data_IF_425598424106
#
_entry.id   IF_425598424106
#
_cell.length_a   1.000
_cell.length_b   1.000
_cell.length_c   1.000
_cell.angle_alpha   90.00
_cell.angle_beta   90.00
_cell.angle_gamma   90.00
#
_symmetry.space_group_name_H-M   'P 1'
#
loop_
_entity.id
_entity.type
_entity.pdbx_description
1 polymer ?
#
# COMPACT_ATOMS: atom_id res chain seq x y z
N UNK A 1 -0.34 11.51 23.48
CA UNK A 1 -1.42 10.77 23.69
C UNK A 1 -2.22 10.17 23.09
N UNK A 2 -1.95 8.99 22.77
CA UNK A 2 -3.09 8.05 22.00
C UNK A 2 -3.80 6.94 23.28
N UNK A 3 -5.54 7.21 22.78
CA UNK A 3 -6.45 6.89 23.33
C UNK A 3 -6.37 4.86 22.76
N UNK A 4 -7.04 4.46 23.66
CA UNK A 4 -7.23 3.01 23.13
C UNK A 4 -8.54 2.89 22.29
N UNK A 5 -8.61 2.47 21.35
CA UNK A 5 -10.04 2.98 20.75
C UNK A 5 -10.28 1.17 20.23
N UNK A 6 -10.00 -0.04 20.64
CA UNK A 6 -9.86 -1.00 20.10
C UNK A 6 -11.84 -1.68 20.48
N UNK A 7 -12.16 -1.08 21.81
CA UNK A 7 -13.16 -1.08 22.21
C UNK A 7 -14.44 -0.70 21.51
N UNK A 8 -14.17 0.93 20.93
CA UNK A 8 -14.77 1.29 20.16
C UNK A 8 -14.95 1.11 19.06
N UNK A 9 -14.16 0.77 18.78
CA UNK A 9 -14.41 0.17 16.66
C UNK A 9 -14.82 -1.41 16.92
N UNK A 10 -15.54 -1.94 18.12
CA UNK A 10 -16.56 -3.28 17.96
C UNK A 10 -17.77 -2.77 17.64
N UNK A 11 -18.41 -1.51 18.52
CA UNK A 11 -19.20 -0.43 18.32
C UNK A 11 -19.52 0.07 17.11
N UNK A 12 -18.44 0.41 16.53
CA UNK A 12 -18.66 1.43 15.58
C UNK A 12 -18.91 0.69 13.90
N UNK A 13 -19.91 0.95 13.62
CA UNK A 13 -19.80 0.33 12.43
C UNK A 13 -19.02 0.42 11.16
N UNK A 14 -18.23 -0.65 10.38
CA UNK A 14 -17.36 -0.90 9.28
C UNK A 14 -17.33 0.54 7.75
N UNK A 15 -16.69 1.41 7.83
CA UNK A 15 -17.13 2.29 6.72
C UNK A 15 -16.38 1.78 5.76
N UNK A 16 -17.29 0.77 4.51
CA UNK A 16 -16.56 0.42 3.75
C UNK A 16 -16.44 0.80 2.35
N UNK A 17 -15.82 2.25 2.63
CA UNK A 17 -15.24 2.99 1.20
C UNK A 17 -14.35 2.39 0.57
N UNK A 18 -14.23 2.60 -0.87
CA UNK A 18 -13.26 2.07 -1.60
C UNK A 18 -11.95 2.59 -1.72
N UNK A 19 -11.09 1.88 -1.04
CA UNK A 19 -9.66 2.36 -0.69
C UNK A 19 -8.85 1.43 -2.16
N UNK A 20 -8.52 2.37 -3.37
CA UNK A 20 -7.85 1.69 -4.35
C UNK A 20 -6.86 0.77 -3.68
N UNK A 21 -6.60 -0.65 -4.63
CA UNK A 21 -5.27 -1.64 -4.31
C UNK A 21 -3.67 -0.74 -4.78
N UNK A 22 -2.82 -0.53 -4.02
CA UNK A 22 -1.70 -0.17 -4.02
C UNK A 22 -1.11 -0.55 -5.50
N UNK A 23 -1.19 -1.83 -5.90
CA UNK A 23 -1.18 -2.25 -7.36
C UNK A 23 -1.34 -1.55 -8.32
N UNK A 24 -2.53 -1.78 -8.84
CA UNK A 24 -3.59 -0.79 -9.40
C UNK A 24 -2.90 0.34 -9.54
N UNK A 25 -3.24 1.38 -8.46
CA UNK A 25 -2.71 2.64 -8.99
C UNK A 25 -1.35 2.67 -9.05
N UNK A 26 -0.22 1.85 -8.59
CA UNK A 26 1.13 1.92 -8.82
C UNK A 26 1.26 1.47 -10.69
N UNK A 27 0.26 0.61 -10.88
CA UNK A 27 0.24 0.68 -13.12
C UNK A 27 0.01 1.66 -13.33
N UNK A 28 -0.73 2.68 -12.82
CA UNK A 28 -1.00 3.95 -13.55
C UNK A 28 0.21 4.93 -13.59
N UNK A 29 1.09 4.41 -12.64
CA UNK A 29 2.69 5.57 -13.02
C UNK A 29 3.25 4.55 -14.05
N UNK A 30 2.92 3.92 -14.85
CA UNK A 30 3.84 3.83 -16.03
C UNK A 30 3.70 4.21 -17.08
N UNK A 31 4.81 4.48 -17.20
CA UNK A 31 5.75 6.06 -17.92
C UNK A 31 6.14 7.21 -17.48
N UNK A 32 5.84 7.39 -16.35
CA UNK A 32 5.85 8.64 -15.35
C UNK A 32 7.40 8.79 -15.22
N UNK A 33 8.16 9.90 -15.99
CA UNK A 33 9.35 10.61 -15.63
C UNK A 33 9.71 11.49 -14.58
N UNK A 34 8.98 11.94 -14.51
CA UNK A 34 9.05 13.21 -13.18
C UNK A 34 7.59 12.58 -12.25
N UNK A 35 8.15 12.11 -10.92
CA UNK A 35 7.01 11.52 -9.80
C UNK A 35 8.04 12.97 -8.70
N UNK A 36 6.50 12.66 -7.99
CA UNK A 36 6.77 13.65 -6.28
C UNK A 36 5.98 12.87 -5.74
N UNK A 37 6.11 13.07 -4.26
CA UNK A 37 5.69 12.44 -3.24
C UNK A 37 5.63 13.12 -2.43
N UNK A 38 4.58 13.39 -1.75
CA UNK A 38 4.12 14.19 -0.52
C UNK A 38 3.47 13.36 0.79
N UNK A 39 3.63 14.07 1.82
CA UNK A 39 2.87 13.19 2.53
C UNK A 39 2.26 14.49 3.84
N UNK A 40 0.83 13.70 3.84
CA UNK A 40 0.04 14.67 4.49
C UNK A 40 0.32 15.11 5.87
N UNK A 41 1.01 16.01 6.53
CA UNK A 41 1.62 15.75 7.88
C UNK A 41 0.24 15.72 9.19
N UNK A 42 0.67 14.81 9.66
CA UNK A 42 -0.40 13.98 10.38
C UNK A 42 -2.07 14.46 9.86
N UNK A 43 -1.89 13.68 8.58
CA UNK A 43 -3.51 13.79 8.16
C UNK A 43 -4.81 13.88 8.85
N UNK A 44 -4.60 12.79 9.05
CA UNK A 44 -5.98 12.47 9.94
C UNK A 44 -6.03 13.61 11.35
N UNK A 45 -4.76 14.05 11.78
CA UNK A 45 -5.52 15.35 12.76
C UNK A 45 -5.69 16.69 12.10
N UNK A 46 -5.59 16.45 10.83
CA UNK A 46 -6.09 17.91 10.44
C UNK A 46 -7.80 18.15 10.26
N UNK A 47 -8.43 16.48 10.07
CA UNK A 47 -9.65 16.83 10.13
C UNK A 47 -10.86 16.92 11.77
N UNK A 48 -11.48 17.85 11.53
CA UNK A 48 -12.24 18.25 13.02
C UNK A 48 -13.62 17.63 12.90
N UNK A 49 -13.57 17.06 14.39
CA UNK A 49 -14.37 16.62 14.81
C UNK A 49 -16.00 16.72 15.17
N UNK A 50 -16.67 16.13 14.82
CA UNK A 50 -17.68 16.89 14.88
C UNK A 50 -18.66 16.80 16.79
N UNK A 51 -19.19 17.78 17.34
CA UNK A 51 -19.68 17.23 18.48
C UNK A 51 -19.93 15.75 19.24
N UNK A 52 -20.67 14.86 18.59
CA UNK A 52 -20.79 13.90 18.71
C UNK A 52 -19.74 13.12 18.55
N UNK A 53 -19.16 12.70 17.58
CA UNK A 53 -17.91 12.26 17.82
C UNK A 53 -17.10 12.38 18.65
N UNK A 54 -16.57 13.57 19.03
CA UNK A 54 -15.57 14.27 20.11
C UNK A 54 -16.59 13.66 21.69
N UNK A 55 -17.29 13.20 21.61
CA UNK A 55 -18.01 12.62 23.33
C UNK A 55 -17.40 11.22 23.15
N UNK A 56 -17.29 10.78 21.96
CA UNK A 56 -17.08 9.27 21.78
C UNK A 56 -15.60 8.55 21.83
N UNK A 57 -14.87 9.62 21.45
CA UNK A 57 -13.69 9.97 21.83
C UNK A 57 -12.83 10.09 22.29
N UNK A 58 -13.13 9.96 24.03
CA UNK A 58 -12.97 10.55 25.46
C UNK A 58 -12.35 10.19 25.29
N UNK A 59 -11.17 9.82 26.26
CA UNK A 59 -9.65 9.44 26.80
C UNK A 59 -9.53 9.80 28.31
N UNK A 60 -9.59 9.04 28.94
CA UNK A 60 -9.37 8.87 30.36
C UNK A 60 -7.49 8.93 30.86
N UNK A 61 -7.68 10.05 31.64
CA UNK A 61 -5.80 9.89 32.22
C UNK A 61 -6.19 9.62 33.49
N UNK A 62 -4.70 9.97 34.17
CA UNK A 62 -4.86 10.31 35.85
C UNK A 62 -5.05 11.96 35.99
N UNK A 63 -4.68 12.79 34.93
CA UNK A 63 -5.17 14.02 35.55
C UNK A 63 -6.44 14.24 34.88
N UNK A 64 -7.35 13.12 34.34
CA UNK A 64 -9.03 13.75 34.06
C UNK A 64 -9.57 13.55 32.81
N UNK A 65 -10.26 13.85 32.10
CA UNK A 65 -11.41 13.02 31.06
C UNK A 65 -10.80 14.41 29.82
N UNK A 66 -10.38 14.01 28.70
CA UNK A 66 -9.69 14.66 27.66
C UNK A 66 -10.21 14.26 26.17
N UNK A 67 -10.88 15.33 25.80
CA UNK A 67 -11.63 14.87 24.43
C UNK A 67 -10.70 15.80 23.05
N UNK A 68 -10.56 14.58 21.93
CA UNK A 68 -10.01 14.85 21.03
C UNK A 68 -11.08 15.55 19.64
N UNK A 69 -10.20 17.12 19.54
CA UNK A 69 -10.91 18.44 18.73
C UNK A 69 -10.76 17.42 17.71
N UNK A 70 -9.41 16.83 16.91
CA UNK A 70 -9.59 16.26 15.64
C UNK A 70 -9.29 14.58 15.63
N UNK A 71 -9.29 14.05 14.23
CA UNK A 71 -9.57 13.41 13.93
C UNK A 71 -7.97 12.56 15.06
N UNK A 72 -8.04 11.16 16.13
CA UNK A 72 -7.07 10.95 16.01
C UNK A 72 -7.26 9.40 15.48
N UNK A 73 -5.47 9.07 15.63
CA UNK A 73 -4.95 7.77 15.21
C UNK A 73 -5.63 6.85 15.66
N UNK A 74 -5.72 5.53 14.94
CA UNK A 74 -6.44 4.00 15.52
C UNK A 74 -7.82 3.95 15.42
N UNK A 75 -8.32 5.16 15.25
CA UNK A 75 -9.85 5.04 14.88
C UNK A 75 -10.26 4.23 13.26
N UNK A 76 -11.16 3.53 13.85
CA UNK A 76 -11.34 2.20 12.61
C UNK A 76 -11.45 2.87 11.05
N UNK A 77 -12.68 3.76 11.14
CA UNK A 77 -12.95 4.45 10.00
C UNK A 77 -12.40 5.86 9.38
N UNK A 78 -10.79 5.85 10.07
CA UNK A 78 -10.30 6.97 9.48
C UNK A 78 -9.62 7.13 7.93
N UNK A 79 -9.12 5.72 7.97
CA UNK A 79 -8.27 5.81 6.45
C UNK A 79 -9.28 6.34 5.58
N UNK A 80 -11.06 4.78 5.39
CA UNK A 80 -12.00 5.25 4.43
C UNK A 80 -12.72 6.88 4.46
N UNK A 81 -12.70 7.70 5.43
CA UNK A 81 -13.43 8.73 5.37
C UNK A 81 -11.91 10.09 4.87
N UNK A 82 -10.57 9.70 4.93
CA UNK A 82 -9.83 9.95 4.68
C UNK A 82 -9.52 10.32 2.90
N UNK A 83 -9.80 9.24 2.48
CA UNK A 83 -9.83 8.94 1.52
C UNK A 83 -10.81 9.62 0.18
N UNK A 84 -12.15 9.60 1.02
CA UNK A 84 -13.01 9.68 0.76
C UNK A 84 -12.98 11.56 0.55
N UNK A 85 -12.57 11.81 1.45
CA UNK A 85 -12.12 13.94 1.29
C UNK A 85 -11.12 13.95 0.12
N UNK A 86 -10.04 13.04 0.04
CA UNK A 86 -9.34 13.28 -0.85
C UNK A 86 -10.08 12.72 -2.61
N UNK A 87 -11.01 12.30 -2.43
CA UNK A 87 -11.60 12.02 -3.64
C UNK A 87 -12.37 12.78 -4.23
N UNK A 88 -13.04 13.92 -3.08
CA UNK A 88 -13.86 14.36 -3.03
C UNK A 88 -13.39 16.06 -3.55
N UNK A 89 -12.23 16.36 -3.12
CA UNK A 89 -11.27 17.61 -3.22
C UNK A 89 -10.40 17.46 -4.65
N UNK A 90 -10.29 16.32 -4.82
CA UNK A 90 -9.25 15.82 -6.48
C UNK A 90 -10.44 14.93 -7.46
N UNK A 91 -11.69 15.18 -7.75
CA UNK A 91 -12.28 14.29 -8.43
C UNK A 91 -11.89 14.51 -10.07
N UNK A 92 -11.50 15.72 -10.18
CA UNK A 92 -10.65 15.91 -11.96
C UNK A 92 -9.83 15.00 -12.08
N UNK A 93 -8.77 15.25 -10.88
CA UNK A 93 -7.10 14.87 -11.19
C UNK A 93 -6.87 13.83 -11.05
N UNK A 94 -7.75 12.84 -9.86
CA UNK A 94 -7.82 11.41 -10.35
C UNK A 94 -8.59 10.81 -11.41
N UNK A 95 -9.42 11.37 -11.92
CA UNK A 95 -9.96 10.90 -13.07
C UNK A 95 -9.76 10.84 -14.42
N UNK A 96 -7.68 11.98 -14.43
CA UNK A 96 -7.22 12.32 -15.46
C UNK A 96 -6.25 11.06 -14.82
N UNK A 97 -5.85 10.77 -14.01
CA UNK A 97 -4.78 9.27 -13.82
C UNK A 97 -3.45 10.03 -13.40
N UNK A 98 -2.96 10.94 -13.48
CA UNK A 98 -1.91 11.45 -13.26
C UNK A 98 -1.85 12.02 -11.62
N UNK A 99 -2.72 12.25 -11.05
CA UNK A 99 -2.70 12.10 -9.29
C UNK A 99 -3.24 11.01 -8.83
N UNK A 100 -2.17 10.19 -7.95
CA UNK A 100 -2.64 9.29 -6.70
C UNK A 100 -3.00 9.58 -5.56
N UNK A 101 -3.65 9.36 -4.69
CA UNK A 101 -4.02 9.39 -3.35
C UNK A 101 -4.01 8.21 -2.89
N UNK A 102 -3.56 7.49 -0.95
CA UNK A 102 -3.76 6.62 -1.22
C UNK A 102 -3.46 7.15 0.72
N UNK A 103 -4.75 7.08 1.22
CA UNK A 103 -4.89 7.98 2.43
C UNK A 103 -4.07 9.08 2.57
N UNK A 104 -2.64 9.32 3.22
CA UNK A 104 -2.02 10.42 3.60
C UNK A 104 -1.01 10.89 2.46
N UNK A 105 -0.44 9.39 1.42
CA UNK A 105 -0.11 9.93 0.23
C UNK A 105 -0.58 10.45 -0.86
N UNK A 106 0.30 11.86 -1.29
CA UNK A 106 -0.06 12.23 -1.92
C UNK A 106 1.15 12.08 -3.43
N UNK A 107 0.83 11.11 -4.54
CA UNK A 107 1.82 11.06 -5.58
C UNK A 107 1.39 11.86 -7.12
N UNK A 108 2.35 12.34 -7.78
CA UNK A 108 2.28 13.17 -8.61
C UNK A 108 2.63 12.87 -9.67
N UNK A 109 2.48 12.32 -10.94
CA UNK A 109 3.10 11.62 -12.10
C UNK A 109 2.96 12.64 -13.25
N UNK A 110 4.06 12.63 -14.06
CA UNK A 110 3.96 13.00 -15.19
C UNK A 110 5.34 12.62 -16.22
N UNK A 111 5.15 12.85 -18.00
CA UNK A 111 5.86 12.41 -18.61
C UNK A 111 6.99 13.86 -18.78
N UNK A 112 6.33 15.01 -18.79
CA UNK A 112 6.80 16.14 -19.45
C UNK A 112 7.20 16.68 -18.42
N UNK A 113 8.62 17.80 -18.20
CA UNK A 113 8.46 18.42 -17.23
C UNK A 113 7.73 20.02 -16.99
N UNK A 114 7.09 20.01 -18.15
CA UNK A 114 6.34 21.02 -18.50
C UNK A 114 4.59 20.92 -17.60
N UNK A 115 3.98 20.00 -18.02
CA UNK A 115 3.32 19.29 -17.66
C UNK A 115 3.23 19.00 -15.84
N UNK A 116 4.67 18.17 -15.61
CA UNK A 116 4.47 18.00 -13.92
C UNK A 116 4.68 19.29 -13.36
N UNK A 117 4.97 20.41 -13.58
CA UNK A 117 5.21 22.10 -13.12
C UNK A 117 3.68 22.38 -12.94
N UNK A 118 2.82 22.26 -14.13
CA UNK A 118 1.25 22.12 -13.83
C UNK A 118 0.77 21.83 -13.09
N UNK A 119 0.71 20.59 -12.88
CA UNK A 119 0.22 19.54 -12.09
C UNK A 119 -0.08 19.75 -10.22
N UNK A 120 1.75 19.88 -10.44
CA UNK A 120 2.23 20.45 -8.92
C UNK A 120 1.78 21.63 -8.83
N UNK A 121 1.34 22.93 -9.73
CA UNK A 121 1.33 23.90 -9.02
C UNK A 121 -0.24 24.24 -8.47
N UNK A 122 -1.37 23.20 -9.38
CA UNK A 122 -2.23 22.84 -9.49
C UNK A 122 -2.94 22.17 -7.84
N UNK A 123 -2.27 20.72 -8.06
CA UNK A 123 -1.91 20.21 -6.75
C UNK A 123 -1.55 21.08 -5.01
N UNK A 124 -0.85 21.96 -4.96
CA UNK A 124 -0.20 22.81 -4.29
C UNK A 124 -1.52 23.77 -3.83
N UNK A 125 -2.03 24.38 -4.99
CA UNK A 125 -3.63 25.82 -4.76
C UNK A 125 -4.47 24.70 -3.97
N UNK A 126 -4.78 23.79 -4.59
CA UNK A 126 -5.77 23.19 -4.03
C UNK A 126 -5.27 22.58 -2.68
N UNK A 127 -4.17 22.25 -2.36
CA UNK A 127 -4.15 21.70 -0.99
C UNK A 127 -4.02 23.01 0.41
N UNK A 128 -3.84 24.50 -0.83
CA UNK A 128 -3.42 25.30 0.07
C UNK A 128 -5.11 26.01 0.49
N UNK A 129 -6.05 26.01 -0.34
CA UNK A 129 -7.13 26.31 -0.70
C UNK A 129 -8.19 25.73 0.53
N UNK A 130 -8.07 24.14 0.59
CA UNK A 130 -8.63 23.65 1.57
C UNK A 130 -7.79 23.59 3.13
N UNK A 131 -6.67 24.45 3.28
CA UNK A 131 -5.68 24.67 4.25
C UNK A 131 -5.16 23.42 5.28
N UNK A 132 -4.81 22.55 4.05
CA UNK A 132 -4.33 21.09 4.39
C UNK A 132 -2.64 21.00 4.07
N UNK A 133 -1.64 20.64 5.26
CA UNK A 133 -0.08 20.91 5.75
C UNK A 133 0.66 19.59 5.05
N UNK A 134 1.42 19.98 4.67
CA UNK A 134 2.01 18.96 3.78
C UNK A 134 3.48 19.25 4.90
N UNK A 135 3.70 17.76 5.26
CA UNK A 135 5.13 17.79 5.68
C UNK A 135 6.39 17.37 4.95
N UNK A 136 6.72 18.98 4.85
CA UNK A 136 7.82 19.13 3.61
C UNK A 136 9.10 18.44 3.55
N UNK A 137 9.52 17.80 5.23
CA UNK A 137 11.16 16.70 5.18
C UNK A 137 10.75 15.60 4.79
N UNK A 138 9.25 15.03 4.68
CA UNK A 138 9.21 14.01 3.77
C UNK A 138 9.10 13.83 2.42
N UNK A 139 8.60 15.12 1.90
CA UNK A 139 8.11 15.28 0.58
C UNK A 139 9.59 15.14 -0.87
N UNK A 140 8.97 14.63 -1.81
CA UNK A 140 10.24 14.33 -2.88
C UNK A 140 10.02 14.69 -4.11
N UNK A 141 10.22 15.69 -4.86
CA UNK A 141 9.72 16.17 -5.60
C UNK A 141 10.56 16.32 -7.13
N UNK A 142 9.99 15.72 -8.37
CA UNK A 142 10.42 15.62 -9.60
C UNK A 142 11.29 14.32 -9.94
N UNK A 143 11.32 13.74 -8.72
CA UNK A 143 12.33 12.36 -9.10
C UNK A 143 11.98 11.25 -10.14
N UNK A 144 13.04 11.01 -10.97
CA UNK A 144 12.70 9.87 -11.52
C UNK A 144 12.53 8.35 -11.12
N UNK A 145 13.36 8.26 -9.94
CA UNK A 145 12.97 6.77 -9.36
C UNK A 145 12.56 7.30 -8.17
N UNK A 146 11.54 6.97 -7.10
CA UNK A 146 11.40 7.20 -5.59
C UNK A 146 10.69 5.89 -5.07
N UNK A 147 10.79 5.99 -3.91
CA UNK A 147 10.20 5.45 -2.35
C UNK A 147 8.87 5.85 -2.62
N UNK A 148 7.62 5.12 -2.97
CA UNK A 148 6.08 5.36 -2.59
C UNK A 148 5.41 3.87 -2.49
N UNK A 149 4.52 3.77 -1.67
CA UNK A 149 3.92 2.75 -1.44
C UNK A 149 4.22 1.04 -1.04
N UNK A 150 5.99 1.42 -0.28
CA UNK A 150 6.31 0.49 0.08
C UNK A 150 6.86 -0.24 -1.35
N UNK A 151 6.79 0.41 -2.42
CA UNK A 151 7.96 0.40 -3.51
C UNK A 151 8.66 0.99 -4.20
N UNK A 152 9.70 0.55 -4.88
CA UNK A 152 10.42 1.53 -5.64
C UNK A 152 9.50 1.80 -7.01
N UNK A 153 9.32 2.86 -7.10
CA UNK A 153 8.45 3.12 -8.49
C UNK A 153 9.68 4.13 -9.17
N UNK A 154 9.70 3.85 -10.72
CA UNK A 154 10.64 4.79 -11.48
C UNK A 154 9.60 5.11 -12.77
N UNK A 155 9.56 5.36 -13.78
CA UNK A 155 8.66 5.60 -15.10
C UNK A 155 8.30 4.34 -16.01
N UNK A 156 9.87 3.52 -15.50
CA UNK A 156 9.90 1.81 -16.44
C UNK A 156 9.94 0.79 -15.60
N UNK A 157 9.87 0.56 -14.25
CA UNK A 157 9.49 -0.78 -13.33
C UNK A 157 9.50 -0.34 -12.16
N UNK A 158 9.06 -1.40 -11.78
CA UNK A 158 8.61 -1.79 -10.30
C UNK A 158 9.38 -2.34 -9.57
N UNK A 159 9.69 -1.78 -8.19
CA UNK A 159 10.79 -2.60 -7.88
C UNK A 159 9.90 -2.93 -6.06
N UNK A 160 10.69 -4.02 -5.30
CA UNK A 160 10.21 -4.08 -4.10
C UNK A 160 11.20 -3.35 -3.22
N UNK A 161 10.79 -2.48 -2.15
CA UNK A 161 11.78 -1.95 -0.96
C UNK A 161 12.04 -2.86 -0.41
N UNK A 162 13.49 -2.74 -0.64
CA UNK A 162 14.28 -3.52 0.16
C UNK A 162 14.42 -3.40 1.84
N UNK A 163 14.06 -2.76 2.56
CA UNK A 163 14.10 -2.35 3.80
C UNK A 163 12.69 -3.17 4.30
N UNK A 164 11.71 -3.01 3.58
CA UNK A 164 10.51 -3.82 4.29
C UNK A 164 11.03 -5.34 3.84
N UNK A 165 11.26 -5.80 2.69
CA UNK A 165 12.02 -7.47 2.77
C UNK A 165 12.96 -7.58 4.09
N UNK A 166 13.58 -6.24 4.23
CA UNK A 166 14.97 -6.95 5.25
C UNK A 166 14.18 -6.87 6.57
N UNK A 167 12.80 -6.25 6.81
CA UNK A 167 12.19 -6.31 8.35
C UNK A 167 11.59 -8.00 8.44
N UNK A 168 11.13 -8.27 7.30
CA UNK A 168 10.52 -9.89 7.50
C UNK A 168 11.62 -10.73 7.46
N UNK A 169 13.00 -10.50 6.90
CA UNK A 169 13.99 -11.90 6.99
C UNK A 169 14.38 -11.64 7.76
N UNK A 170 14.27 -11.75 9.15
CA UNK A 170 15.57 -11.96 10.41
C UNK A 170 14.52 -12.26 11.26
N UNK A 171 12.87 -13.01 11.16
CA UNK A 171 12.28 -13.45 12.08
C UNK A 171 12.69 -14.99 11.96
N UNK A 172 12.10 -14.99 13.45
CA UNK A 172 11.80 -16.86 13.38
C UNK A 172 10.89 -17.29 12.86
N UNK A 173 11.09 -18.89 12.46
CA UNK A 173 9.94 -19.53 11.85
C UNK A 173 8.90 -19.24 12.81
N UNK A 174 7.57 -18.72 12.01
CA UNK A 174 6.45 -18.43 12.42
C UNK A 174 5.79 -19.65 13.58
N UNK A 175 5.60 -19.33 15.10
CA UNK A 175 4.92 -20.55 15.83
C UNK A 175 3.40 -20.67 16.01
N UNK A 176 3.04 -19.76 15.18
CA UNK A 176 1.54 -20.15 15.73
C UNK A 176 0.88 -20.26 14.26
N UNK A 177 -0.33 -20.03 13.93
CA UNK A 177 -1.29 -19.58 12.69
C UNK A 177 -0.93 -18.06 12.55
N UNK A 178 -1.30 -17.32 13.78
CA UNK A 178 -1.43 -15.77 13.68
C UNK A 178 -0.31 -15.20 12.92
N UNK A 179 0.50 -15.67 13.24
CA UNK A 179 1.96 -15.09 12.44
C UNK A 179 2.06 -15.62 11.12
N UNK A 180 1.95 -17.32 11.06
CA UNK A 180 1.68 -17.68 9.55
C UNK A 180 0.99 -16.84 8.68
N UNK A 181 0.22 -16.59 8.70
CA UNK A 181 -1.12 -15.43 8.20
C UNK A 181 -0.79 -14.13 8.27
N UNK A 182 -0.13 -13.58 9.09
CA UNK A 182 0.40 -12.60 8.65
C UNK A 182 1.83 -12.25 7.72
N UNK A 183 2.57 -13.67 7.63
CA UNK A 183 3.51 -13.72 7.11
C UNK A 183 3.08 -14.03 5.33
N UNK A 184 1.63 -14.63 5.43
CA UNK A 184 1.39 -15.15 4.15
C UNK A 184 0.69 -13.80 3.54
N UNK A 185 -0.05 -12.71 4.50
CA UNK A 185 -0.80 -11.55 3.50
C UNK A 185 0.69 -10.88 3.27
N UNK A 186 1.68 -10.59 4.21
CA UNK A 186 3.02 -10.12 3.68
C UNK A 186 3.40 -10.28 2.33
N UNK A 187 3.48 -11.68 2.22
CA UNK A 187 4.42 -12.51 0.78
C UNK A 187 3.31 -12.07 -0.42
N UNK A 188 2.66 -12.18 -0.12
CA UNK A 188 1.04 -12.34 -0.87
C UNK A 188 1.13 -10.91 -1.24
N UNK A 189 1.63 -9.78 -0.93
CA UNK A 189 1.13 -8.35 -1.03
C UNK A 189 2.77 -8.29 -2.38
N UNK A 190 3.84 -9.01 -2.10
CA UNK A 190 4.47 -9.20 -3.24
C UNK A 190 4.33 -10.36 -4.41
N UNK A 191 3.24 -10.73 -4.44
CA UNK A 191 3.20 -12.42 -5.11
C UNK A 191 3.33 -12.35 -6.77
N UNK A 192 3.13 -10.89 -7.15
CA UNK A 192 3.23 -10.61 -8.38
C UNK A 192 5.00 -11.04 -9.02
N UNK A 193 6.25 -10.55 -7.96
CA UNK A 193 7.63 -10.76 -8.03
C UNK A 193 7.79 -12.38 -7.78
N UNK A 194 6.91 -13.05 -7.11
CA UNK A 194 7.51 -14.52 -7.15
C UNK A 194 6.46 -15.28 -8.08
N UNK A 195 7.65 -16.04 -8.51
CA UNK A 195 7.40 -17.10 -9.15
C UNK A 195 6.70 -18.20 -8.39
N UNK A 196 5.49 -18.87 -9.20
CA UNK A 196 4.58 -20.06 -8.52
C UNK A 196 4.33 -20.00 -7.07
N UNK A 197 4.07 -18.79 -6.80
CA UNK A 197 3.63 -18.44 -5.37
C UNK A 197 2.68 -19.25 -5.14
N UNK A 198 1.81 -19.70 -5.69
CA UNK A 198 0.66 -19.98 -5.19
C UNK A 198 1.13 -21.62 -4.75
N UNK A 199 2.19 -22.14 -5.57
CA UNK A 199 2.10 -23.59 -5.42
C UNK A 199 2.74 -23.51 -4.00
N UNK A 200 3.87 -22.83 -3.59
CA UNK A 200 4.80 -22.81 -2.89
C UNK A 200 4.20 -21.99 -1.37
N UNK A 201 2.99 -21.64 -1.99
CA UNK A 201 2.17 -21.17 -0.43
C UNK A 201 1.20 -22.14 -0.44
N UNK A 202 1.16 -22.97 -1.20
CA UNK A 202 -0.50 -23.80 -0.62
C UNK A 202 -0.31 -24.66 0.65
N UNK A 203 0.97 -25.55 0.63
CA UNK A 203 0.69 -26.02 2.60
C UNK A 203 0.67 -25.55 3.68
N UNK A 204 1.42 -23.92 3.59
CA UNK A 204 1.47 -22.85 4.31
C UNK A 204 0.03 -22.70 4.65
N UNK A 205 -0.62 -22.10 3.57
CA UNK A 205 -2.60 -21.83 3.61
C UNK A 205 -3.16 -22.77 4.62
N UNK A 206 -2.52 -24.23 4.58
CA UNK A 206 -3.34 -25.15 4.88
C UNK A 206 -3.19 -25.68 6.43
N UNK A 207 -1.66 -24.98 6.96
CA UNK A 207 -1.78 -25.11 8.24
C UNK A 207 -2.83 -23.05 9.31
N UNK A 208 -2.86 -22.69 8.08
CA UNK A 208 -3.72 -21.95 8.65
C UNK A 208 -5.44 -22.42 8.74
N UNK A 209 -5.66 -23.01 8.38
CA UNK A 209 -6.98 -23.54 8.52
C UNK A 209 -7.54 -23.72 10.00
N UNK A 210 -8.56 -23.35 10.57
CA UNK A 210 -8.74 -23.87 12.09
C UNK A 210 -9.03 -25.11 12.26
N UNK A 211 -9.16 -25.92 11.40
CA UNK A 211 -9.39 -27.28 11.58
C UNK A 211 -8.06 -27.74 11.63
N UNK A 212 -7.29 -27.52 10.82
CA UNK A 212 -5.60 -28.04 10.75
C UNK A 212 -4.82 -27.94 12.15
N UNK A 213 -3.83 -28.77 12.46
CA UNK A 213 -3.00 -28.92 13.58
C UNK A 213 -1.85 -27.62 13.06
N UNK A 214 -1.44 -26.87 14.13
CA UNK A 214 -0.06 -26.03 13.43
C UNK A 214 1.28 -27.23 13.76
N UNK A 215 2.07 -27.43 12.88
CA UNK A 215 2.98 -27.95 12.75
C UNK A 215 3.85 -27.60 11.53
N UNK A 216 4.82 -27.15 11.74
CA UNK A 216 5.87 -26.73 10.56
C UNK A 216 6.93 -27.88 10.02
N UNK A 217 6.08 -28.92 9.51
CA UNK A 217 7.02 -30.31 8.68
C UNK A 217 8.04 -30.05 7.63
N UNK A 218 8.99 -30.41 7.43
CA UNK A 218 10.19 -29.78 6.85
C UNK A 218 9.69 -29.51 5.38
N UNK A 219 8.62 -30.23 4.92
CA UNK A 219 8.11 -29.50 3.28
C UNK A 219 7.90 -27.82 3.66
N UNK A 220 7.15 -27.76 4.70
CA UNK A 220 6.51 -26.55 4.58
C UNK A 220 7.60 -24.88 5.29
N UNK A 221 8.95 -25.97 6.25
CA UNK A 221 9.77 -25.33 6.46
C UNK A 221 10.59 -24.84 5.08
N UNK A 222 10.43 -25.96 3.73
CA UNK A 222 11.73 -25.77 2.94
C UNK A 222 10.39 -24.80 1.95
N UNK A 223 9.22 -24.33 2.09
CA UNK A 223 8.44 -23.44 1.57
C UNK A 223 8.42 -22.48 1.43
N UNK A 224 8.56 -21.91 3.31
CA UNK A 224 8.69 -20.82 3.98
C UNK A 224 9.60 -20.02 3.41
N UNK A 225 11.46 -21.08 3.50
CA UNK A 225 12.70 -20.51 3.47
C UNK A 225 12.37 -20.02 1.62
N UNK A 226 11.89 -20.53 0.84
CA UNK A 226 11.97 -20.40 -0.61
C UNK A 226 11.55 -19.26 -0.51
N UNK A 227 10.07 -19.08 -0.43
CA UNK A 227 9.57 -17.83 -0.67
C UNK A 227 10.47 -16.86 0.29
N UNK A 228 11.14 -16.69 1.33
CA UNK A 228 11.92 -15.50 1.79
C UNK A 228 13.00 -15.28 0.83
N UNK A 229 13.47 -16.67 0.14
CA UNK A 229 14.67 -16.46 -0.20
C UNK A 229 14.17 -15.55 -1.68
N UNK A 230 12.97 -15.44 -2.33
CA UNK A 230 12.54 -15.18 -3.63
C UNK A 230 12.13 -13.74 -3.35
N UNK A 231 11.71 -13.38 -1.90
CA UNK A 231 11.37 -12.19 -1.88
C UNK A 231 12.63 -11.08 -2.12
N UNK A 232 13.92 -11.72 -1.04
CA UNK A 232 15.01 -10.99 -1.66
C UNK A 232 15.89 -11.30 -2.88
N UNK A 233 15.68 -11.68 -3.55
CA UNK A 233 15.84 -11.99 -4.79
C UNK A 233 14.80 -11.50 -6.07
N UNK A 234 13.93 -11.20 -5.80
CA UNK A 234 12.84 -10.49 -6.34
C UNK A 234 13.43 -9.56 -7.52
N UNK A 235 13.34 -10.00 -8.49
CA UNK A 235 13.21 -9.16 -10.11
C UNK A 235 12.63 -8.22 -10.11
N UNK A 236 13.29 -7.04 -10.98
CA UNK A 236 12.40 -5.88 -11.02
C UNK A 236 11.27 -6.41 -11.92
N UNK A 237 9.79 -5.46 -11.75
CA UNK A 237 9.21 -6.09 -12.78
C UNK A 237 8.98 -4.30 -13.71
N UNK A 238 8.75 -4.98 -15.17
CA UNK A 238 8.50 -3.44 -15.70
C UNK A 238 7.02 -3.47 -15.51
N UNK A 239 7.54 -2.08 -15.91
CA UNK A 239 5.78 -1.54 -16.27
C UNK A 239 4.90 -1.71 -17.57
N UNK A 240 3.48 -1.78 -17.19
CA UNK A 240 3.11 -2.47 -18.64
C UNK A 240 3.22 -1.19 -19.57
N UNK A 241 3.91 -1.42 -20.75
CA UNK A 241 3.59 -0.33 -21.79
C UNK A 241 2.37 -0.66 -22.85
N UNK A 242 1.17 -0.47 -22.67
CA UNK A 242 -0.27 -0.77 -23.23
C UNK A 242 0.42 -0.62 -25.01
N UNK A 243 1.15 0.12 -25.37
CA UNK A 243 1.61 0.05 -27.01
C UNK A 243 1.99 -1.32 -27.62
N UNK A 244 2.71 -2.10 -26.93
CA UNK A 244 3.44 -3.22 -26.65
C UNK A 244 2.78 -4.54 -26.31
N UNK A 245 2.75 -5.23 -27.35
CA UNK A 245 2.04 -6.48 -27.75
C UNK A 245 2.18 -7.19 -26.20
N UNK A 246 1.83 -8.01 -25.11
CA UNK A 246 1.69 -8.69 -24.10
C UNK A 246 1.84 -9.73 -25.38
N UNK A 247 2.88 -10.86 -24.02
CA UNK A 247 2.70 -12.07 -23.97
C UNK A 247 2.74 -13.26 -22.83
N UNK A 248 1.14 -14.06 -22.83
CA UNK A 248 0.78 -14.31 -21.91
C UNK A 248 0.95 -15.96 -21.58
N UNK A 249 1.53 -16.06 -21.10
CA UNK A 249 2.24 -17.54 -20.83
C UNK A 249 1.14 -18.21 -19.40
N UNK A 250 0.65 -19.64 -20.12
CA UNK A 250 -0.32 -19.70 -18.43
C UNK A 250 0.28 -21.86 -18.64
N UNK A 251 0.69 -22.09 -17.18
CA UNK A 251 0.78 -23.15 -17.44
C UNK A 251 -0.30 -23.79 -16.30
N UNK A 252 -0.69 -25.21 -15.91
CA UNK A 252 -1.99 -25.59 -15.35
C UNK A 252 -1.64 -27.05 -14.91
N UNK A 253 -1.28 -27.28 -13.79
CA UNK A 253 -1.30 -28.98 -13.48
C UNK A 253 -2.64 -29.08 -12.16
N UNK A 254 -2.85 -30.36 -12.33
CA UNK A 254 -3.70 -30.91 -11.18
C UNK A 254 -3.85 -30.48 -9.67
N UNK A 255 -2.00 -29.86 -9.30
CA UNK A 255 -2.44 -28.91 -8.02
C UNK A 255 -2.48 -27.64 -7.91
N UNK A 256 -2.67 -26.92 -9.10
CA UNK A 256 -2.30 -25.52 -9.20
C UNK A 256 -2.60 -24.84 -10.86
N UNK A 257 -2.78 -23.44 -10.48
CA UNK A 257 -2.17 -22.55 -11.80
C UNK A 257 -1.35 -21.31 -11.90
N UNK A 258 -0.28 -21.80 -13.15
CA UNK A 258 0.58 -20.29 -13.08
C UNK A 258 0.41 -19.80 -14.19
N UNK A 259 0.58 -18.34 -13.94
CA UNK A 259 0.44 -17.54 -15.34
C UNK A 259 1.68 -16.49 -15.00
N UNK A 260 1.99 -16.54 -16.05
CA UNK A 260 2.98 -15.20 -16.57
C UNK A 260 2.90 -13.99 -17.62
N UNK A 261 3.08 -12.77 -17.23
CA UNK A 261 2.51 -11.78 -18.70
C UNK A 261 3.82 -10.70 -19.07
N UNK A 262 4.38 -11.40 -19.69
CA UNK A 262 5.85 -10.71 -20.50
C UNK A 262 5.73 -9.56 -21.25
N UNK A 263 6.66 -8.72 -21.46
CA UNK A 263 6.42 -7.57 -22.75
C UNK A 263 8.08 -8.13 -23.24
N UNK A 264 7.89 -8.03 -24.56
CA UNK A 264 9.06 -8.45 -25.47
C UNK A 264 9.81 -6.92 -25.89
N UNK A 265 10.88 -6.48 -25.05
CA UNK A 265 11.43 -4.92 -25.29
C UNK A 265 12.28 -5.93 -26.71
N UNK A 266 12.38 -4.95 -27.80
CA UNK A 266 13.07 -4.95 -28.77
C UNK A 266 14.28 -4.02 -28.98
N UNK A 267 15.03 -4.59 -27.54
CA UNK A 267 16.41 -4.58 -27.50
C UNK A 267 16.99 -4.42 -28.90
N UNK A 268 17.72 -3.24 -28.93
CA UNK A 268 18.37 -3.50 -30.59
C UNK A 268 19.22 -4.53 -30.68
#
# INVERSE_FOLDING_TARGET
MVGDSRELSTYTVPDRYPIPRIQETLTQLSKAKYITSMDALKGFHQNVLTPKTKKLLRIITNCGIYEYLRMPFGIKNAPSHYQRMMNTIFPKELSKGWLIFYIDDIIICSDSWYFYLERLSRVLEKVTGVSMKIGLKKCNFGFEELEALGHIVSGLSLGIYKNQVAAVLPRPINQNKKEMMSFLGFASYYRQHLKEFAILAKSLYIICDQKTVFEMTQERIQAYEKIRKSLKEAPLLLMPYWNIPFKFYIDACGDGLGAALHVRLSLW
#
